data_IF_931872614923
#
_entry.id   IF_931872614923
#
_cell.length_a   1.000
_cell.length_b   1.000
_cell.length_c   1.000
_cell.angle_alpha   90.00
_cell.angle_beta   90.00
_cell.angle_gamma   90.00
#
_symmetry.space_group_name_H-M   'P 1'
#
loop_
_entity.id
_entity.type
_entity.pdbx_description
1 polymer ?
#
# COMPACT_ATOMS: atom_id res chain seq x y z
N UNK A 1 -28.01 -37.61 39.19
CA UNK A 1 -27.67 -36.04 38.45
C UNK A 1 -27.95 -35.66 36.95
N UNK A 2 -29.20 -34.89 36.62
CA UNK A 2 -29.43 -34.85 35.45
C UNK A 2 -28.06 -34.01 34.16
N UNK A 3 -27.48 -34.83 33.63
CA UNK A 3 -26.72 -33.97 32.63
C UNK A 3 -26.96 -32.65 32.15
N UNK A 4 -26.07 -32.12 32.40
CA UNK A 4 -26.56 -30.14 31.85
C UNK A 4 -26.59 -30.26 30.47
N UNK A 5 -28.38 -29.84 30.17
CA UNK A 5 -28.91 -29.84 29.15
C UNK A 5 -27.81 -28.79 28.40
N UNK A 6 -27.01 -29.39 26.83
CA UNK A 6 -25.88 -28.48 26.27
C UNK A 6 -26.51 -27.79 25.19
N UNK A 7 -26.50 -26.73 25.98
CA UNK A 7 -27.11 -25.16 24.79
C UNK A 7 -26.79 -25.53 23.55
N UNK A 8 -27.54 -25.52 22.85
CA UNK A 8 -26.92 -25.52 21.40
C UNK A 8 -26.35 -24.66 20.81
N UNK A 9 -25.08 -24.46 20.13
CA UNK A 9 -24.29 -23.43 19.62
C UNK A 9 -24.67 -22.06 18.17
N UNK A 10 -24.89 -21.06 19.24
CA UNK A 10 -25.19 -19.64 17.87
C UNK A 10 -24.64 -20.19 16.68
N UNK A 11 -25.44 -19.80 15.29
CA UNK A 11 -25.26 -19.80 14.11
C UNK A 11 -25.75 -18.72 13.21
N UNK A 12 -25.08 -17.69 12.25
CA UNK A 12 -25.50 -17.21 11.58
C UNK A 12 -26.51 -17.61 10.46
N UNK A 13 -25.82 -18.74 9.97
CA UNK A 13 -27.05 -19.21 8.81
C UNK A 13 -27.92 -20.74 9.17
N UNK A 14 -29.15 -20.61 8.48
CA UNK A 14 -30.21 -20.59 9.07
C UNK A 14 -31.20 -21.22 7.64
N UNK A 15 -31.87 -22.44 7.78
CA UNK A 15 -32.59 -23.23 6.70
C UNK A 15 -33.79 -23.19 7.63
N UNK A 16 -35.05 -23.20 6.93
CA UNK A 16 -36.69 -23.49 7.66
C UNK A 16 -37.30 -23.66 6.40
N UNK A 17 -38.41 -24.27 6.82
CA UNK A 17 -39.41 -24.68 6.17
C UNK A 17 -41.11 -24.30 6.69
N UNK A 18 -41.68 -24.21 6.00
CA UNK A 18 -43.30 -24.09 6.47
C UNK A 18 -44.16 -24.98 5.42
N UNK A 19 -45.09 -25.23 6.32
CA UNK A 19 -45.79 -25.98 5.13
C UNK A 19 -47.80 -25.35 5.10
N UNK A 20 -48.31 -25.48 4.41
CA UNK A 20 -49.54 -25.01 4.53
C UNK A 20 -49.40 -22.83 4.99
N UNK A 21 -48.63 -22.48 4.02
CA UNK A 21 -48.30 -21.48 4.35
C UNK A 21 -49.30 -20.09 4.05
N UNK A 22 -49.55 -19.35 4.86
CA UNK A 22 -50.94 -18.12 4.65
C UNK A 22 -50.05 -16.84 4.55
N UNK A 23 -50.84 -15.81 3.95
CA UNK A 23 -50.62 -14.61 3.61
C UNK A 23 -49.57 -13.43 4.80
N UNK A 24 -50.10 -14.20 5.65
CA UNK A 24 -49.34 -13.50 7.17
C UNK A 24 -48.17 -14.09 7.36
N UNK A 25 -47.75 -15.30 7.13
CA UNK A 25 -46.85 -15.79 7.11
C UNK A 25 -45.84 -14.82 5.91
N UNK A 26 -45.77 -15.18 4.69
CA UNK A 26 -45.24 -14.26 3.53
C UNK A 26 -45.28 -12.49 4.38
N UNK A 27 -46.22 -11.77 4.87
CA UNK A 27 -45.64 -10.93 5.35
C UNK A 27 -44.93 -10.86 6.57
N UNK A 28 -44.90 -11.40 7.10
CA UNK A 28 -44.09 -11.49 8.47
C UNK A 28 -42.55 -11.52 7.35
N UNK A 29 -41.87 -12.64 6.69
CA UNK A 29 -41.03 -12.94 5.77
C UNK A 29 -40.38 -11.82 5.33
N UNK A 30 -41.46 -10.74 4.50
CA UNK A 30 -40.98 -9.59 4.04
C UNK A 30 -41.05 -8.45 5.04
N UNK A 31 -41.18 -8.24 6.22
CA UNK A 31 -41.39 -7.20 6.87
C UNK A 31 -39.93 -7.58 7.77
N UNK A 32 -39.16 -8.65 8.07
CA UNK A 32 -38.00 -8.76 8.75
C UNK A 32 -37.37 -7.54 8.67
N UNK A 33 -36.65 -7.02 9.47
CA UNK A 33 -35.25 -5.68 9.81
C UNK A 33 -34.03 -6.14 8.57
N UNK A 34 -34.28 -5.42 7.86
CA UNK A 34 -33.29 -5.41 6.77
C UNK A 34 -31.65 -5.37 7.29
N UNK A 35 -31.60 -4.73 8.39
CA UNK A 35 -30.30 -4.67 8.79
C UNK A 35 -30.25 -5.39 9.55
N UNK A 36 -30.81 -6.75 9.88
CA UNK A 36 -30.79 -8.03 10.59
C UNK A 36 -30.20 -9.57 9.69
N UNK A 37 -30.06 -8.84 8.61
CA UNK A 37 -30.00 -9.73 7.13
C UNK A 37 -29.27 -9.78 6.40
N UNK A 38 -28.35 -10.17 6.37
CA UNK A 38 -27.28 -10.64 5.42
C UNK A 38 -27.47 -10.83 3.83
N UNK A 39 -28.17 -11.98 4.14
CA UNK A 39 -28.92 -12.24 2.79
C UNK A 39 -29.75 -13.21 3.53
N UNK A 40 -31.23 -13.75 2.69
CA UNK A 40 -32.50 -14.28 3.12
C UNK A 40 -32.94 -15.02 1.62
N UNK A 41 -33.48 -16.00 0.98
CA UNK A 41 -34.11 -16.46 0.01
C UNK A 41 -35.15 -17.39 0.50
N UNK A 42 -36.34 -17.33 -0.31
CA UNK A 42 -37.31 -17.93 0.26
C UNK A 42 -38.20 -18.22 -1.48
N UNK A 43 -38.14 -19.63 -1.42
CA UNK A 43 -39.13 -20.41 -2.47
C UNK A 43 -40.25 -20.72 -1.84
N UNK A 44 -41.34 -20.69 -2.85
CA UNK A 44 -42.92 -21.39 -2.57
C UNK A 44 -42.32 -22.69 -3.78
N UNK A 45 -42.39 -23.84 -3.02
CA UNK A 45 -42.53 -25.18 -3.53
C UNK A 45 -43.87 -25.64 -3.25
N UNK A 46 -44.06 -26.73 -4.35
CA UNK A 46 -45.18 -27.58 -3.83
C UNK A 46 -44.54 -29.41 -3.49
N UNK A 47 -45.27 -29.47 -2.62
CA UNK A 47 -44.33 -31.40 -2.48
C UNK A 47 -44.95 -31.97 -3.68
N UNK A 48 -44.30 -32.79 -4.05
CA UNK A 48 -44.19 -33.54 -5.01
C UNK A 48 -44.91 -34.95 -4.58
N UNK A 49 -44.81 -35.05 -3.80
CA UNK A 49 -45.67 -36.53 -2.62
C UNK A 49 -47.34 -36.08 -2.43
N UNK A 50 -47.14 -35.21 -1.57
CA UNK A 50 -48.79 -34.79 -0.53
C UNK A 50 -49.28 -33.68 -1.78
N UNK A 51 -48.67 -32.64 -2.50
CA UNK A 51 -49.51 -31.65 -2.96
C UNK A 51 -49.52 -30.39 -2.23
N UNK A 52 -49.31 -30.84 -0.92
CA UNK A 52 -49.07 -29.44 0.19
C UNK A 52 -47.88 -28.25 -0.54
N UNK A 53 -48.64 -27.07 -0.43
CA UNK A 53 -47.84 -25.87 -1.01
C UNK A 53 -46.79 -25.47 0.48
N UNK A 54 -45.47 -25.33 0.23
CA UNK A 54 -44.58 -25.35 1.18
C UNK A 54 -43.75 -24.45 0.97
N UNK A 55 -43.41 -23.36 1.89
CA UNK A 55 -41.87 -22.35 1.83
C UNK A 55 -40.76 -23.32 2.14
N UNK A 56 -39.81 -23.22 1.54
CA UNK A 56 -38.26 -23.07 1.90
C UNK A 56 -37.49 -22.25 1.46
N UNK A 57 -36.75 -22.08 2.95
CA UNK A 57 -36.00 -20.76 3.06
C UNK A 57 -34.68 -20.97 3.63
N UNK A 58 -33.84 -19.66 3.59
CA UNK A 58 -32.45 -19.83 4.01
C UNK A 58 -32.59 -18.16 3.92
N UNK A 59 -31.88 -18.28 5.38
CA UNK A 59 -31.03 -17.01 5.96
C UNK A 59 -29.97 -16.90 6.63
N UNK A 60 -29.23 -15.64 6.09
CA UNK A 60 -28.02 -15.57 7.07
C UNK A 60 -28.01 -14.46 8.00
N UNK A 61 -28.16 -14.00 9.25
CA UNK A 61 -28.04 -12.78 9.80
C UNK A 61 -26.57 -12.23 9.85
N UNK A 62 -26.89 -11.01 10.47
CA UNK A 62 -25.76 -10.09 10.46
C UNK A 62 -24.88 -10.43 11.84
N UNK A 63 -25.90 -11.26 13.00
CA UNK A 63 -25.07 -11.29 13.72
C UNK A 63 -25.54 -12.67 14.35
N UNK A 64 -24.82 -13.87 15.24
CA UNK A 64 -24.62 -15.13 15.38
C UNK A 64 -26.23 -15.18 16.39
N UNK A 65 -27.03 -16.10 16.20
CA UNK A 65 -28.80 -16.30 17.04
C UNK A 65 -28.84 -17.46 17.16
N UNK A 66 -30.06 -17.77 18.13
CA UNK A 66 -30.06 -18.81 18.27
C UNK A 66 -31.28 -19.11 17.95
N UNK A 67 -31.92 -20.79 17.50
CA UNK A 67 -33.37 -21.11 17.37
C UNK A 67 -34.16 -20.59 17.98
N UNK A 68 -34.40 -20.01 19.41
CA UNK A 68 -35.74 -18.84 19.66
C UNK A 68 -35.60 -17.59 19.00
N UNK A 69 -34.46 -17.48 18.90
CA UNK A 69 -34.20 -15.67 17.82
C UNK A 69 -34.93 -15.88 16.47
N UNK A 70 -34.21 -17.21 16.13
CA UNK A 70 -34.69 -17.68 14.24
C UNK A 70 -36.10 -17.26 14.58
N UNK A 71 -36.68 -18.73 15.56
CA UNK A 71 -38.24 -17.88 15.63
C UNK A 71 -39.01 -16.84 15.81
N UNK A 72 -38.64 -15.88 16.64
CA UNK A 72 -38.44 -14.73 17.12
C UNK A 72 -38.93 -13.70 16.02
N UNK A 73 -37.83 -13.70 14.87
CA UNK A 73 -38.24 -13.23 13.14
C UNK A 73 -38.86 -13.96 12.38
N UNK A 74 -39.27 -15.51 12.28
CA UNK A 74 -40.05 -15.81 11.29
C UNK A 74 -41.18 -16.31 11.69
N UNK A 75 -41.29 -16.36 13.10
CA UNK A 75 -42.54 -17.21 13.39
C UNK A 75 -42.49 -18.58 14.25
N UNK A 76 -43.26 -19.04 15.13
CA UNK A 76 -43.04 -20.13 15.46
C UNK A 76 -43.29 -21.17 14.98
N UNK A 77 -43.91 -21.19 14.07
CA UNK A 77 -44.74 -22.34 13.10
C UNK A 77 -43.41 -22.80 12.25
N UNK A 78 -42.46 -21.99 12.18
CA UNK A 78 -41.60 -22.59 10.94
C UNK A 78 -40.67 -23.39 11.70
N UNK A 79 -39.89 -24.21 10.51
CA UNK A 79 -39.45 -25.65 11.14
C UNK A 79 -37.85 -24.81 10.91
N UNK A 80 -36.92 -24.56 11.90
CA UNK A 80 -35.27 -24.25 12.07
C UNK A 80 -34.43 -25.47 11.95
N UNK A 81 -33.42 -24.93 11.18
CA UNK A 81 -32.33 -25.74 11.24
C UNK A 81 -30.79 -25.09 11.17
N UNK A 82 -30.08 -25.17 11.54
CA UNK A 82 -28.70 -24.68 10.93
C UNK A 82 -28.52 -25.12 9.18
N UNK A 83 -28.15 -24.06 8.44
CA UNK A 83 -27.83 -24.43 7.41
C UNK A 83 -26.63 -25.08 6.93
N UNK A 84 -26.14 -26.24 6.58
CA UNK A 84 -25.45 -26.67 5.73
C UNK A 84 -24.70 -26.24 4.69
N UNK A 85 -23.69 -25.79 4.10
CA UNK A 85 -23.32 -25.16 2.94
C UNK A 85 -23.05 -23.26 2.48
N UNK A 86 -23.03 -22.86 1.66
CA UNK A 86 -22.49 -22.01 1.70
C UNK A 86 -23.97 -20.80 1.44
N UNK A 87 -23.75 -19.58 1.29
CA UNK A 87 -24.92 -18.64 1.03
C UNK A 87 -25.73 -19.25 -0.87
N UNK A 88 -24.97 -19.66 -1.96
CA UNK A 88 -25.04 -19.84 -2.80
C UNK A 88 -25.50 -20.83 -3.15
N UNK A 89 -25.09 -22.35 -2.82
CA UNK A 89 -25.37 -23.54 -2.69
C UNK A 89 -26.85 -23.23 -1.93
N UNK A 90 -27.38 -22.75 -0.76
CA UNK A 90 -28.36 -22.89 -0.28
C UNK A 90 -29.51 -21.88 -1.40
N UNK A 91 -29.14 -20.25 -1.97
CA UNK A 91 -29.79 -19.65 -3.12
C UNK A 91 -30.09 -20.95 -3.89
N UNK A 92 -29.46 -22.06 -4.89
CA UNK A 92 -29.71 -22.85 -5.43
C UNK A 92 -30.60 -23.12 -5.14
N UNK A 93 -30.40 -24.34 -4.14
CA UNK A 93 -31.53 -25.04 -3.48
C UNK A 93 -33.54 -24.26 -3.48
N UNK A 94 -33.08 -23.45 -2.87
CA UNK A 94 -33.91 -22.28 -2.55
C UNK A 94 -34.80 -22.14 -3.82
N UNK A 95 -34.53 -21.81 -4.88
CA UNK A 95 -34.65 -21.34 -6.21
C UNK A 95 -35.11 -22.26 -7.23
N UNK A 96 -34.80 -23.60 -6.55
CA UNK A 96 -34.78 -24.73 -7.76
C UNK A 96 -35.95 -24.84 -8.38
N UNK A 97 -37.48 -24.38 -8.19
CA UNK A 97 -38.62 -24.45 -9.12
C UNK A 97 -38.90 -23.04 -9.16
N UNK A 98 -38.11 -22.49 -9.46
CA UNK A 98 -37.96 -20.98 -10.05
C UNK A 98 -39.15 -19.79 -9.02
N UNK A 99 -39.98 -20.45 -8.38
CA UNK A 99 -40.48 -19.60 -7.88
C UNK A 99 -40.20 -18.74 -6.48
N UNK A 100 -39.38 -18.13 -6.63
CA UNK A 100 -39.17 -16.92 -4.92
C UNK A 100 -39.78 -15.75 -4.67
N UNK A 101 -40.23 -16.10 -3.41
CA UNK A 101 -41.46 -14.99 -3.26
C UNK A 101 -40.59 -14.21 -2.25
N UNK A 102 -39.74 -14.38 -1.71
CA UNK A 102 -39.01 -13.42 -0.89
C UNK A 102 -37.51 -13.61 -0.98
N UNK A 103 -36.99 -12.38 -1.31
CA UNK A 103 -35.10 -11.94 -1.52
C UNK A 103 -34.79 -10.55 -1.07
N UNK A 104 -33.82 -10.74 0.42
CA UNK A 104 -33.63 -9.84 1.11
C UNK A 104 -31.55 -10.01 0.75
N UNK A 105 -30.91 -8.92 0.21
CA UNK A 105 -30.14 -8.95 0.25
C UNK A 105 -29.05 -9.57 -0.82
N UNK A 106 -27.55 -9.93 -0.33
CA UNK A 106 -27.08 -10.72 -1.64
C UNK A 106 -26.30 -11.69 -1.23
N UNK A 107 -26.27 -13.16 -1.85
CA UNK A 107 -25.30 -14.27 -1.41
C UNK A 107 -24.02 -13.71 -0.78
N UNK A 108 -23.38 -13.90 0.05
CA UNK A 108 -21.93 -13.86 0.58
C UNK A 108 -21.46 -14.63 0.20
N UNK A 109 -20.09 -15.14 -0.41
CA UNK A 109 -19.02 -16.17 -0.47
C UNK A 109 -18.75 -15.83 0.79
N UNK A 110 -18.62 -17.59 1.38
CA UNK A 110 -17.24 -17.61 2.53
C UNK A 110 -15.99 -16.95 2.03
N UNK A 111 -15.10 -16.14 2.35
CA UNK A 111 -13.88 -16.17 1.46
C UNK A 111 -13.89 -14.55 0.87
N UNK A 112 -14.63 -13.52 0.36
CA UNK A 112 -14.88 -12.38 -0.24
C UNK A 112 -14.02 -11.97 1.17
N UNK A 113 -12.74 -11.43 0.91
CA UNK A 113 -11.59 -10.81 1.79
C UNK A 113 -11.96 -9.38 0.91
N UNK A 114 -12.58 -8.66 1.50
CA UNK A 114 -12.47 -7.40 0.94
C UNK A 114 -11.24 -6.58 1.11
N UNK A 115 -10.07 -7.27 1.71
CA UNK A 115 -9.23 -6.70 2.20
C UNK A 115 -7.61 -6.26 0.98
N UNK A 116 -7.64 -7.17 -0.03
CA UNK A 116 -7.03 -7.18 -1.14
C UNK A 116 -7.76 -6.04 -2.34
N UNK A 117 -9.09 -5.21 -1.92
CA UNK A 117 -9.82 -4.54 -2.87
C UNK A 117 -9.31 -3.55 -2.34
N UNK A 118 -9.69 -3.53 -0.76
CA UNK A 118 -9.33 -2.17 -0.13
C UNK A 118 -8.14 -1.81 -0.08
N UNK A 119 -7.04 -2.93 0.35
CA UNK A 119 -5.70 -2.09 -0.18
C UNK A 119 -5.50 -1.72 -1.33
N UNK A 120 -6.00 -2.30 -2.63
CA UNK A 120 -5.01 -1.91 -4.02
C UNK A 120 -6.50 -0.81 -3.81
N UNK A 121 -7.27 -0.05 -3.42
CA UNK A 121 -7.73 1.23 -3.53
C UNK A 121 -7.32 1.96 -2.85
N UNK A 122 -6.95 2.08 -1.42
CA UNK A 122 -5.94 2.89 -0.60
C UNK A 122 -4.63 2.96 -1.20
N UNK A 123 -4.01 2.40 -1.91
CA UNK A 123 -2.67 2.41 -2.71
C UNK A 123 -2.88 3.37 -3.95
N UNK A 124 -4.26 3.29 -4.51
CA UNK A 124 -4.55 4.28 -5.95
C UNK A 124 -5.17 5.90 -5.29
N UNK A 125 -5.83 5.85 -3.88
CA UNK A 125 -5.92 6.69 -3.26
C UNK A 125 -4.68 7.94 -3.04
N UNK A 126 -3.85 6.67 -2.33
CA UNK A 126 -2.53 7.37 -1.69
C UNK A 126 -1.42 7.91 -2.60
N UNK A 127 -1.72 7.10 -4.02
CA UNK A 127 -0.50 7.44 -5.08
C UNK A 127 0.70 6.24 -4.69
N UNK A 128 0.30 5.08 -4.42
CA UNK A 128 1.11 3.80 -3.74
C UNK A 128 1.65 4.13 -2.78
N UNK A 129 1.80 4.77 -1.95
CA UNK A 129 2.49 4.36 -0.50
C UNK A 129 2.48 3.11 0.05
N UNK A 130 3.32 2.34 0.14
CA UNK A 130 3.38 0.97 0.84
C UNK A 130 4.07 1.33 2.25
N UNK A 131 4.49 2.43 2.85
CA UNK A 131 4.42 2.46 4.03
C UNK A 131 3.43 3.01 4.68
N UNK A 132 3.03 3.89 4.41
CA UNK A 132 1.16 4.07 5.06
C UNK A 132 0.48 2.52 4.87
N UNK A 133 0.51 2.48 3.74
CA UNK A 133 -0.52 0.91 3.84
C UNK A 133 -0.37 -0.22 4.44
N UNK A 134 1.59 -0.42 4.77
CA UNK A 134 1.54 -1.52 5.89
C UNK A 134 1.31 -1.08 7.65
N UNK A 135 1.14 0.75 7.59
CA UNK A 135 0.90 1.33 8.84
C UNK A 135 -0.85 1.05 9.00
N UNK A 136 -1.56 1.25 8.25
CA UNK A 136 -3.21 0.94 8.07
C UNK A 136 -3.63 -0.39 8.01
N UNK A 137 -3.01 -1.60 7.16
CA UNK A 137 -3.74 -2.31 7.17
C UNK A 137 -2.56 -3.61 6.89
N UNK A 138 -1.91 -3.41 8.27
CA UNK A 138 -0.66 -4.34 8.32
C UNK A 138 -0.60 -6.15 8.42
N UNK A 139 -1.88 -6.27 8.32
CA UNK A 139 -2.38 -7.76 8.57
C UNK A 139 -1.91 -8.58 6.72
N UNK A 140 -2.54 -7.66 5.78
CA UNK A 140 -3.06 -6.99 4.59
C UNK A 140 -1.08 -7.12 3.59
N UNK A 141 -0.63 -5.97 4.06
CA UNK A 141 0.10 -6.17 4.02
C UNK A 141 1.43 -7.32 4.24
N UNK A 142 1.73 -7.85 5.75
CA UNK A 142 2.55 -9.07 5.84
C UNK A 142 2.22 -10.04 4.75
N UNK A 143 0.84 -10.34 4.40
CA UNK A 143 0.37 -11.45 3.70
C UNK A 143 1.01 -11.31 2.08
N UNK A 144 0.38 -10.04 1.84
CA UNK A 144 0.92 -9.73 0.39
C UNK A 144 1.32 -8.85 -0.27
N UNK A 145 2.63 -7.87 0.94
CA UNK A 145 3.05 -7.31 0.31
C UNK A 145 4.20 -7.44 -1.29
N UNK A 146 4.89 -8.44 -1.92
CA UNK A 146 5.06 -8.33 -2.88
C UNK A 146 4.09 -8.11 -4.05
N UNK A 147 2.87 -8.40 -3.70
CA UNK A 147 2.06 -8.35 -4.76
C UNK A 147 1.73 -6.93 -5.19
N UNK A 148 0.97 -6.26 -3.75
CA UNK A 148 0.82 -5.10 -3.75
C UNK A 148 2.34 -4.40 -4.20
N UNK A 149 3.46 -4.49 -3.85
CA UNK A 149 4.48 -3.99 -4.51
C UNK A 149 4.81 -3.71 -5.95
N UNK A 150 4.24 -5.27 -6.44
CA UNK A 150 4.03 -5.23 -8.05
C UNK A 150 2.72 -4.58 -8.21
N UNK A 151 1.99 -4.35 -8.44
CA UNK A 151 0.49 -3.61 -8.11
C UNK A 151 0.79 -2.45 -8.62
N UNK A 152 1.67 -1.10 -7.41
CA UNK A 152 1.86 -0.07 -7.38
C UNK A 152 3.09 0.22 -8.55
N UNK A 153 4.10 -0.71 -9.13
CA UNK A 153 4.80 -0.86 -10.27
C UNK A 153 4.09 -0.78 -11.37
N UNK A 154 3.25 -2.04 -11.67
CA UNK A 154 2.78 -2.30 -12.87
C UNK A 154 1.73 -1.28 -13.68
N UNK A 155 0.82 -0.84 -12.48
CA UNK A 155 -0.34 0.46 -12.23
C UNK A 155 0.30 1.77 -12.59
N UNK A 156 1.60 2.03 -12.07
CA UNK A 156 2.41 3.52 -12.26
C UNK A 156 1.75 4.52 -10.96
N UNK A 157 1.26 4.08 -9.50
CA UNK A 157 0.40 4.83 -9.00
C UNK A 157 1.30 6.03 -8.55
N UNK A 158 2.42 5.70 -8.38
CA UNK A 158 3.50 6.59 -7.92
C UNK A 158 3.68 7.58 -8.66
N UNK A 159 3.53 9.18 -8.76
CA UNK A 159 3.72 10.19 -9.69
C UNK A 159 5.25 10.49 -10.18
N UNK A 160 5.48 10.03 -11.46
CA UNK A 160 6.98 10.53 -12.23
C UNK A 160 7.26 11.99 -11.75
N UNK A 161 8.52 12.38 -11.23
CA UNK A 161 8.84 13.41 -10.89
C UNK A 161 8.93 14.26 -11.84
N UNK A 162 8.71 15.34 -11.51
CA UNK A 162 8.55 16.60 -12.37
C UNK A 162 9.36 18.04 -12.21
N UNK A 163 9.61 17.34 -10.89
CA UNK A 163 10.49 18.98 -10.29
C UNK A 163 11.72 18.87 -10.34
N UNK A 164 12.90 19.69 -10.20
CA UNK A 164 13.95 19.81 -10.20
C UNK A 164 14.53 19.61 -8.68
N UNK A 165 15.60 18.36 -8.95
CA UNK A 165 16.05 17.91 -7.41
C UNK A 165 16.95 19.01 -7.41
N UNK A 166 17.23 19.64 -5.96
CA UNK A 166 18.23 20.27 -5.66
C UNK A 166 19.59 19.52 -5.20
N UNK A 167 20.77 19.68 -5.85
CA UNK A 167 22.15 19.25 -5.66
C UNK A 167 23.09 19.62 -4.57
N UNK A 168 23.64 19.45 -3.57
CA UNK A 168 24.48 20.16 -2.17
C UNK A 168 25.54 19.31 -2.12
N UNK A 169 26.69 19.90 -2.34
CA UNK A 169 27.79 19.13 -2.07
C UNK A 169 29.00 19.63 -1.28
N UNK A 170 29.21 18.98 -0.76
CA UNK A 170 30.44 19.45 0.98
C UNK A 170 31.74 18.76 0.24
N UNK A 171 32.60 19.15 0.12
CA UNK A 171 33.99 18.69 -0.31
C UNK A 171 34.91 19.21 1.05
N UNK A 172 35.75 18.37 1.52
CA UNK A 172 36.68 18.74 2.20
C UNK A 172 37.33 17.05 2.48
N UNK A 173 38.60 17.25 3.64
CA UNK A 173 39.49 16.16 3.95
C UNK A 173 38.74 15.29 5.02
N UNK A 174 38.95 14.40 4.96
CA UNK A 174 38.35 13.28 6.05
C UNK A 174 38.10 13.99 7.27
N UNK A 175 37.30 13.89 8.44
CA UNK A 175 37.80 14.22 9.61
C UNK A 175 37.32 15.62 9.96
N UNK A 176 37.05 16.35 8.74
CA UNK A 176 36.88 17.74 8.65
C UNK A 176 35.28 18.41 8.52
N UNK A 177 33.79 17.03 9.34
CA UNK A 177 33.11 16.94 9.95
C UNK A 177 31.94 17.60 8.57
N UNK A 178 32.26 16.78 7.85
CA UNK A 178 30.68 16.78 6.26
C UNK A 178 30.01 16.59 6.36
N UNK A 179 29.50 14.76 7.08
CA UNK A 179 28.33 14.26 7.52
C UNK A 179 27.66 14.89 8.43
N UNK A 180 28.55 15.33 9.78
CA UNK A 180 27.95 16.37 11.06
C UNK A 180 27.28 17.34 10.12
N UNK A 181 27.80 18.29 9.32
CA UNK A 181 27.53 18.87 8.84
C UNK A 181 25.94 19.22 7.69
N UNK A 182 25.89 17.95 6.98
CA UNK A 182 25.15 17.58 6.50
C UNK A 182 23.51 17.23 7.30
N UNK A 183 23.88 16.71 7.98
CA UNK A 183 22.99 16.12 9.28
C UNK A 183 22.13 17.44 10.07
N UNK A 184 23.27 18.61 9.89
CA UNK A 184 22.97 19.88 10.79
C UNK A 184 21.77 20.45 9.61
N UNK A 185 21.88 20.44 8.41
CA UNK A 185 21.46 21.26 6.90
C UNK A 185 19.83 19.87 6.72
N UNK A 186 19.94 19.11 6.69
CA UNK A 186 18.64 18.19 6.70
C UNK A 186 17.42 18.61 7.39
N UNK A 187 16.52 18.89 6.70
CA UNK A 187 15.24 19.29 7.51
C UNK A 187 14.49 18.52 8.42
N UNK A 188 14.39 18.59 9.68
CA UNK A 188 13.48 17.63 11.05
C UNK A 188 12.01 17.17 10.32
N UNK A 189 11.23 17.62 9.04
CA UNK A 189 10.00 17.33 8.74
C UNK A 189 10.54 16.64 7.44
N UNK A 190 10.92 16.04 7.33
CA UNK A 190 11.72 15.45 5.75
C UNK A 190 11.90 13.88 5.89
N UNK A 191 11.60 13.11 4.95
CA UNK A 191 12.76 11.77 5.40
C UNK A 191 13.48 11.53 4.18
N UNK A 192 14.84 11.10 4.88
CA UNK A 192 16.01 10.53 4.82
C UNK A 192 16.48 9.13 4.18
N UNK A 193 16.89 9.12 3.39
CA UNK A 193 17.85 7.44 2.65
C UNK A 193 19.07 7.99 2.60
N UNK A 194 20.02 7.44 3.53
CA UNK A 194 21.27 7.49 3.06
C UNK A 194 21.47 5.89 2.46
N UNK A 195 22.20 6.74 1.34
CA UNK A 195 22.41 5.50 0.00
C UNK A 195 23.79 4.79 0.53
N UNK A 196 23.56 3.69 0.74
CA UNK A 196 24.96 2.68 0.38
C UNK A 196 25.61 2.88 -0.59
N UNK A 197 27.02 1.95 -0.52
CA UNK A 197 27.58 1.76 -1.60
C UNK A 197 27.40 1.03 -2.69
N UNK A 198 27.72 1.12 -4.09
CA UNK A 198 27.69 0.23 -4.62
C UNK A 198 25.84 0.67 -5.97
N UNK A 199 25.67 0.23 -6.75
CA UNK A 199 24.38 0.70 -7.90
C UNK A 199 23.37 0.41 -7.23
N UNK A 200 22.81 -0.16 -6.01
CA UNK A 200 21.44 -0.40 -5.52
C UNK A 200 21.11 0.77 -4.68
N UNK A 201 19.55 0.65 -5.10
CA UNK A 201 18.71 2.07 -3.58
C UNK A 201 17.62 1.14 -2.57
N UNK A 202 18.27 0.05 -2.54
CA UNK A 202 17.62 -0.75 -1.43
C UNK A 202 17.17 -0.18 -0.70
N UNK A 203 15.83 -0.11 0.14
CA UNK A 203 15.23 0.54 0.71
C UNK A 203 14.96 1.78 0.93
N UNK A 204 14.99 2.33 -0.49
CA UNK A 204 14.62 3.83 -0.63
C UNK A 204 13.09 3.34 -1.38
N UNK A 205 11.88 4.22 -0.61
CA UNK A 205 10.61 4.30 -0.76
C UNK A 205 10.49 5.52 -1.01
N UNK A 206 10.94 6.62 -1.54
CA UNK A 206 10.72 7.85 -2.16
C UNK A 206 10.76 8.93 -1.19
N UNK A 207 11.80 8.87 -0.14
CA UNK A 207 12.18 9.86 1.01
C UNK A 207 12.73 11.49 0.18
N UNK A 208 12.32 12.25 0.64
CA UNK A 208 12.46 13.28 0.06
C UNK A 208 14.12 13.61 -0.03
N UNK A 209 14.98 12.76 0.77
CA UNK A 209 16.05 13.61 0.69
C UNK A 209 16.97 12.30 0.41
N UNK A 210 18.09 12.48 -0.26
CA UNK A 210 18.73 11.15 -0.50
C UNK A 210 20.18 11.92 -0.06
N UNK A 211 21.08 11.39 0.88
CA UNK A 211 22.45 11.29 1.08
C UNK A 211 23.41 10.45 0.57
N UNK A 212 24.51 10.51 -0.36
CA UNK A 212 25.62 10.23 -1.05
C UNK A 212 26.85 10.69 -0.20
N UNK A 213 26.95 9.44 1.02
CA UNK A 213 28.18 9.74 1.49
C UNK A 213 29.68 9.14 1.30
N UNK A 214 30.47 10.14 1.54
CA UNK A 214 32.08 9.70 0.88
C UNK A 214 31.63 9.08 -0.90
N UNK A 215 31.36 10.28 -1.46
CA UNK A 215 31.24 9.99 -2.87
C UNK A 215 32.10 10.00 -4.08
N UNK A 216 32.59 9.50 -4.91
CA UNK A 216 33.63 9.16 -6.04
C UNK A 216 33.47 8.97 -7.20
N UNK A 217 31.77 9.33 -7.40
CA UNK A 217 31.77 9.49 -8.42
C UNK A 217 30.66 7.58 -9.15
N UNK A 218 30.53 7.25 -7.61
CA UNK A 218 30.43 5.86 -7.96
C UNK A 218 28.94 4.78 -8.60
N UNK A 219 28.28 6.02 -8.88
CA UNK A 219 26.53 6.48 -9.37
C UNK A 219 27.50 6.66 -10.82
N UNK A 220 26.76 5.93 -12.21
CA UNK A 220 26.93 6.12 -13.26
C UNK A 220 26.37 7.57 -13.63
N UNK A 221 27.28 8.48 -14.47
CA UNK A 221 27.13 9.56 -14.70
C UNK A 221 25.94 9.99 -15.33
N UNK A 222 25.50 9.53 -16.49
CA UNK A 222 24.01 9.61 -16.86
C UNK A 222 23.19 9.60 -15.86
N UNK A 223 22.89 8.30 -14.92
CA UNK A 223 21.76 8.22 -13.76
C UNK A 223 22.17 9.82 -12.78
N UNK A 224 22.85 9.79 -12.08
CA UNK A 224 24.17 10.95 -11.51
C UNK A 224 23.62 12.33 -12.44
N UNK A 225 23.87 12.59 -13.92
CA UNK A 225 22.90 14.08 -14.42
C UNK A 225 21.49 13.96 -13.93
N UNK A 226 20.70 12.83 -13.93
CA UNK A 226 19.49 13.08 -14.12
C UNK A 226 18.92 12.93 -12.95
N UNK A 227 19.53 12.16 -11.55
CA UNK A 227 18.95 12.28 -10.14
C UNK A 227 19.07 13.77 -10.04
N UNK A 228 20.02 14.70 -10.63
CA UNK A 228 19.81 16.00 -9.99
C UNK A 228 19.10 17.20 -11.06
N UNK A 229 18.30 16.60 -11.63
CA UNK A 229 17.55 17.14 -13.01
C UNK A 229 16.26 17.16 -12.09
N UNK A 230 15.39 17.44 -13.41
CA UNK A 230 13.99 17.61 -13.23
C UNK A 230 13.20 16.26 -13.89
N UNK A 231 13.46 15.17 -14.78
CA UNK A 231 13.04 15.00 -16.12
C UNK A 231 12.64 13.05 -14.60
N UNK A 232 11.65 12.73 -15.16
CA UNK A 232 11.31 11.06 -14.61
C UNK A 232 12.62 10.32 -14.72
N UNK A 233 13.04 9.75 -13.45
CA UNK A 233 14.42 8.65 -13.32
C UNK A 233 13.95 7.60 -12.43
N UNK A 234 13.90 6.10 -12.82
CA UNK A 234 13.42 5.17 -12.01
C UNK A 234 15.35 4.06 -11.38
N UNK A 235 15.43 4.28 -9.96
CA UNK A 235 16.44 3.49 -9.75
C UNK A 235 16.44 2.38 -9.16
N UNK A 236 17.58 1.47 -9.55
CA UNK A 236 17.16 -0.13 -9.66
C UNK A 236 17.29 -0.38 -7.79
N UNK A 237 16.26 -1.40 -7.43
CA UNK A 237 16.49 -2.27 -6.35
C UNK A 237 16.97 -3.30 -6.53
N UNK A 238 16.75 -4.48 -5.68
CA UNK A 238 17.20 -5.65 -5.47
C UNK A 238 15.67 -5.74 -6.27
N UNK A 239 15.40 -6.85 -7.81
CA UNK A 239 14.62 -7.59 -8.06
C UNK A 239 13.57 -6.24 -8.79
N UNK A 240 13.92 -5.09 -8.90
CA UNK A 240 12.98 -4.35 -9.99
C UNK A 240 13.51 -2.88 -10.07
N UNK A 241 12.78 -1.81 -10.26
CA UNK A 241 13.14 -0.33 -9.96
C UNK A 241 11.83 0.70 -9.47
N UNK A 242 12.13 1.50 -8.81
CA UNK A 242 11.14 2.50 -7.88
C UNK A 242 11.78 4.10 -8.28
N UNK A 243 10.39 4.95 -8.75
CA UNK A 243 10.83 6.24 -9.15
C UNK A 243 11.62 7.04 -7.88
N UNK A 244 12.31 7.36 -8.92
CA UNK A 244 13.55 8.80 -7.91
C UNK A 244 12.29 9.41 -7.53
N UNK A 245 12.28 9.81 -6.94
CA UNK A 245 11.20 11.40 -6.00
C UNK A 245 12.12 12.24 -5.15
N UNK A 246 13.28 11.96 -5.01
CA UNK A 246 14.08 13.22 -3.90
C UNK A 246 14.06 14.07 -4.20
N UNK A 247 13.89 15.32 -3.23
CA UNK A 247 13.38 16.64 -3.53
C UNK A 247 15.14 17.49 -3.68
N UNK A 248 15.81 16.72 -2.62
CA UNK A 248 17.35 17.24 -2.30
C UNK A 248 18.74 15.96 -2.48
N UNK A 249 18.87 15.88 -2.84
CA UNK A 249 20.44 15.40 -3.17
C UNK A 249 21.59 16.06 -1.90
N UNK A 250 22.16 15.05 -1.15
CA UNK A 250 23.16 15.73 -0.27
C UNK A 250 24.67 14.62 -0.14
N UNK A 251 25.63 15.34 -0.79
CA UNK A 251 26.81 15.11 -1.48
C UNK A 251 27.69 15.31 -0.57
N UNK A 252 28.70 14.78 0.26
CA UNK A 252 29.79 14.30 0.72
C UNK A 252 31.17 14.05 0.23
N UNK A 253 32.39 14.50 -0.23
CA UNK A 253 33.08 13.73 -0.62
C UNK A 253 34.77 14.07 -0.23
N UNK A 254 35.40 13.62 -0.63
CA UNK A 254 36.80 13.96 -0.12
C UNK A 254 38.01 14.35 -1.60
N UNK A 255 36.94 14.39 -2.63
CA UNK A 255 37.26 14.50 -4.00
C UNK A 255 37.00 15.43 -4.70
N UNK A 256 37.46 16.77 -5.21
CA UNK A 256 36.53 17.97 -6.14
C UNK A 256 35.39 17.28 -7.20
N UNK A 257 34.77 17.65 -7.89
CA UNK A 257 33.41 17.34 -8.66
C UNK A 257 33.71 16.99 -10.26
N UNK A 258 35.09 17.61 -10.23
CA UNK A 258 35.55 17.76 -11.91
C UNK A 258 36.35 16.23 -11.54
N UNK A 259 36.57 15.15 -10.68
CA UNK A 259 37.69 14.25 -11.01
C UNK A 259 36.41 12.96 -10.25
N UNK A 260 35.42 13.15 -10.02
CA UNK A 260 33.72 11.80 -9.85
C UNK A 260 33.89 10.88 -11.51
N UNK A 261 34.22 11.81 -12.56
CA UNK A 261 34.07 11.05 -14.31
C UNK A 261 35.60 11.27 -14.60
N UNK A 262 35.85 10.41 -15.58
CA UNK A 262 37.44 10.56 -15.96
C UNK A 262 37.24 11.49 -17.51
N UNK A 263 38.82 12.05 -17.39
CA UNK A 263 38.72 13.43 -18.37
C UNK A 263 37.89 13.82 -19.39
N UNK A 264 37.00 12.54 -19.98
CA UNK A 264 36.92 13.35 -21.83
C UNK A 264 34.81 13.63 -21.97
N UNK A 265 34.82 14.08 -20.32
CA UNK A 265 33.26 14.93 -19.82
C UNK A 265 33.38 16.31 -19.89
N UNK A 266 33.01 16.87 -20.44
CA UNK A 266 32.63 18.36 -19.76
C UNK A 266 32.16 18.59 -18.29
N UNK A 267 32.94 18.56 -17.27
CA UNK A 267 32.44 19.25 -15.85
C UNK A 267 31.45 19.98 -15.63
N UNK A 268 31.77 20.86 -16.38
CA UNK A 268 30.04 22.02 -16.61
C UNK A 268 28.87 21.67 -16.59
N UNK A 269 28.28 20.41 -16.95
CA UNK A 269 27.42 19.60 -16.87
C UNK A 269 26.74 19.25 -15.40
N UNK A 270 28.10 18.71 -14.69
CA UNK A 270 27.59 18.88 -13.16
C UNK A 270 27.67 20.09 -12.36
N UNK A 271 28.50 20.76 -12.42
CA UNK A 271 28.58 22.39 -11.55
C UNK A 271 27.03 22.73 -11.79
N UNK A 272 26.68 22.97 -13.18
CA UNK A 272 25.30 23.91 -13.15
C UNK A 272 24.41 22.95 -12.20
N UNK A 273 24.51 21.78 -12.14
CA UNK A 273 23.43 21.50 -11.57
C UNK A 273 23.81 21.50 -10.28
N UNK A 274 24.83 21.89 -9.15
CA UNK A 274 24.95 21.96 -7.85
C UNK A 274 24.23 23.27 -7.39
N UNK A 275 23.22 22.89 -6.28
CA UNK A 275 22.43 24.50 -5.94
C UNK A 275 23.52 25.19 -4.80
N UNK A 276 24.00 24.17 -3.87
CA UNK A 276 25.59 24.89 -3.19
C UNK A 276 26.59 24.05 -3.07
N UNK A 277 27.34 24.75 -3.27
CA UNK A 277 28.75 24.20 -3.35
C UNK A 277 29.36 24.81 -2.35
N UNK A 278 30.21 23.75 -1.17
CA UNK A 278 30.94 24.24 0.44
C UNK A 278 32.43 23.64 0.07
N UNK A 279 32.92 24.37 0.31
CA UNK A 279 34.28 23.73 0.12
C UNK A 279 35.22 24.11 1.57
N UNK A 280 35.90 22.94 2.59
CA UNK A 280 36.65 22.81 3.27
C UNK A 280 37.95 24.11 3.49
N UNK A 281 38.26 25.22 4.05
CA UNK A 281 38.87 25.90 4.48
C UNK A 281 39.84 25.08 5.50
N UNK A 282 41.40 24.87 5.06
CA UNK A 282 42.08 24.52 6.11
C UNK A 282 42.65 25.24 6.72
N UNK A 283 42.98 26.84 6.49
CA UNK A 283 43.72 27.84 7.39
C UNK A 283 42.75 28.28 8.31
N UNK A 284 41.14 28.25 8.34
CA UNK A 284 39.96 28.98 8.58
C UNK A 284 39.18 27.94 9.22
N UNK A 285 39.59 26.42 8.95
CA UNK A 285 39.15 25.61 9.88
C UNK A 285 37.73 25.52 9.60
N UNK A 286 36.79 25.87 8.36
CA UNK A 286 35.34 25.91 8.37
C UNK A 286 34.77 25.68 6.76
N UNK A 287 33.74 25.17 6.76
CA UNK A 287 33.43 25.39 5.22
C UNK A 287 33.29 27.21 4.95
N UNK A 288 33.38 27.10 3.48
CA UNK A 288 33.08 28.19 2.63
C UNK A 288 31.82 27.87 1.18
N UNK A 289 31.26 28.46 1.28
CA UNK A 289 30.04 28.46 0.47
C UNK A 289 31.15 29.14 -1.27
N UNK A 290 30.76 28.58 -2.08
CA UNK A 290 31.62 28.92 -3.45
C UNK A 290 30.73 29.17 -4.37
N UNK A 291 30.58 30.34 -4.84
CA UNK A 291 29.50 30.42 -6.14
C UNK A 291 30.25 29.82 -7.49
N UNK A 292 29.12 29.28 -8.13
CA UNK A 292 29.80 29.08 -9.34
C UNK A 292 30.37 29.87 -10.21
N UNK A 293 30.25 31.11 -10.21
CA UNK A 293 30.50 32.36 -11.03
C UNK A 293 32.43 32.41 -10.36
N UNK A 294 32.68 31.81 -9.42
CA UNK A 294 34.22 31.45 -9.58
C UNK A 294 34.64 30.57 -10.07
N UNK A 295 34.10 29.79 -10.97
CA UNK A 295 34.48 28.23 -11.34
C UNK A 295 34.33 28.46 -12.77
N UNK A 296 34.47 29.35 -13.69
CA UNK A 296 34.26 29.68 -14.55
C UNK A 296 35.46 29.01 -15.51
N UNK A 297 35.54 28.38 -16.69
CA UNK A 297 36.26 27.61 -17.42
C UNK A 297 37.88 28.07 -17.91
N UNK A 298 38.72 27.90 -17.26
CA UNK A 298 40.15 28.59 -16.79
C UNK A 298 40.51 29.08 -16.05
N UNK A 299 39.76 29.34 -14.53
CA UNK A 299 40.01 29.37 -12.97
C UNK A 299 40.53 27.77 -12.81
N UNK A 300 41.52 27.57 -13.45
CA UNK A 300 42.58 26.06 -12.60
C UNK A 300 42.31 26.65 -11.51
N UNK A 301 41.70 26.10 -10.68
CA UNK A 301 42.09 26.71 -8.81
C UNK A 301 43.31 25.71 -8.60
N UNK A 302 44.28 26.61 -9.28
CA UNK A 302 45.91 26.45 -8.67
C UNK A 302 45.83 26.27 -7.47
N UNK A 303 45.92 25.27 -6.82
CA UNK A 303 46.18 25.10 -5.15
C UNK A 303 45.78 23.58 -4.36
N UNK A 304 44.80 23.07 -5.01
CA UNK A 304 45.17 21.66 -4.32
C UNK A 304 45.80 20.24 -5.41
N UNK A 305 47.51 20.41 -4.68
CA UNK A 305 48.10 19.22 -4.74
C UNK A 305 47.80 18.45 -3.86
N UNK A 306 47.32 17.21 -4.39
CA UNK A 306 47.15 15.87 -3.39
C UNK A 306 48.75 15.37 -4.00
N UNK A 307 49.37 15.72 -2.60
CA UNK A 307 50.88 14.83 -2.47
C UNK A 307 50.24 13.85 -2.09
N UNK A 308 49.70 12.65 -3.13
CA UNK A 308 49.60 10.89 -3.03
C UNK A 308 51.06 10.28 -2.03
#
# INVERSE_FOLDING_TARGET
MASPNRREAPACRWSFTLNNYGDDDLARLRNIDPAAIKFMVVGAEVSPTTGTPHLQGYVNFSRKVRTPQVKGHLGDRFHVEKAVGNDHDNERYCSKDGNVVVRMGHPIRQGQRNDLTDATNFLQENDGDLSALAQEMPETFVCHHRGLEAYVSYARLQPARDFLTRCFVFVGPPGCGKSRLVREYLPDDTTTYYKPEGGWFDGYMGQSDVVLNDFHGDIPRPTFLNMVDRYPLRVPIKGGFVNFAARRVWITTNIFPNHWYTNDHDPAAIFRRITLFQLWDNAAQCFNELEYSNLAPGHVLYGWHYDY
#
